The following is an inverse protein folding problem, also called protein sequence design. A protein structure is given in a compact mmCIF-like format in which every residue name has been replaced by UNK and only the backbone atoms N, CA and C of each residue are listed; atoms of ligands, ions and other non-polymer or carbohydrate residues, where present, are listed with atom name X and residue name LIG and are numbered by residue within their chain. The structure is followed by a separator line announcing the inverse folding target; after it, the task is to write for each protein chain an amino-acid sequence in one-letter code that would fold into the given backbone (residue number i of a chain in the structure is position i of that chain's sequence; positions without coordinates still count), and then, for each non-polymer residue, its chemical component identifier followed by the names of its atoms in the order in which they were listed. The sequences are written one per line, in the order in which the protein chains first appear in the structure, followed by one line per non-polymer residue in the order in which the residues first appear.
data_IF_832348425109
#
_entry.id   IF_832348425109
#
_cell.length_a   1.000
_cell.length_b   1.000
_cell.length_c   1.000
_cell.angle_alpha   90.00
_cell.angle_beta   90.00
_cell.angle_gamma   90.00
#
_symmetry.space_group_name_H-M   'P 1'
#
loop_
_entity.id
_entity.type
_entity.pdbx_description
1 polymer ?
#
# COMPACT_ATOMS: atom_id res chain seq x y z
N UNK A 1 21.51 -17.41 -22.36
CA UNK A 1 20.74 -16.74 -21.31
C UNK A 1 19.88 -15.88 -21.77
N UNK A 2 18.30 -15.94 -21.10
CA UNK A 2 17.58 -15.28 -21.76
C UNK A 2 17.20 -14.06 -20.92
N UNK A 3 17.16 -13.01 -21.88
CA UNK A 3 16.71 -11.27 -21.16
C UNK A 3 15.50 -11.11 -21.10
N UNK A 4 14.81 -10.87 -19.87
CA UNK A 4 13.53 -10.33 -20.02
C UNK A 4 13.80 -8.19 -19.83
N UNK A 5 12.88 -8.20 -20.87
CA UNK A 5 12.95 -6.34 -20.50
C UNK A 5 11.72 -6.11 -20.32
N UNK A 6 11.71 -5.10 -19.61
CA UNK A 6 10.55 -4.26 -18.69
C UNK A 6 10.20 -2.62 -19.10
N UNK A 7 8.95 -2.42 -19.99
CA UNK A 7 8.78 -1.15 -19.91
C UNK A 7 7.97 -0.47 -19.08
N UNK A 8 8.55 0.43 -18.23
CA UNK A 8 8.68 1.43 -17.02
C UNK A 8 8.80 0.61 -15.91
N UNK A 9 10.13 0.26 -16.12
CA UNK A 9 10.69 -0.29 -14.58
C UNK A 9 11.34 0.08 -13.52
N UNK A 10 11.29 1.73 -13.51
CA UNK A 10 11.50 2.36 -12.45
C UNK A 10 9.84 2.49 -11.40
N UNK A 11 8.84 2.06 -11.86
CA UNK A 11 7.41 1.72 -11.13
C UNK A 11 7.66 0.94 -9.85
N UNK A 12 7.22 0.91 -8.44
CA UNK A 12 7.41 0.28 -7.61
C UNK A 12 7.13 -1.14 -7.50
N UNK A 13 5.84 -1.38 -7.92
CA UNK A 13 5.70 -3.24 -8.71
C UNK A 13 6.50 -3.87 -9.20
N UNK A 14 6.81 -3.13 -10.64
CA UNK A 14 7.48 -3.04 -11.75
C UNK A 14 9.37 -3.77 -11.10
N UNK A 15 9.53 -2.78 -10.52
CA UNK A 15 11.24 -2.78 -9.54
C UNK A 15 11.28 -3.87 -9.04
N UNK A 16 10.29 -4.87 -8.21
CA UNK A 16 10.03 -5.26 -7.13
C UNK A 16 10.66 -6.79 -8.06
N UNK A 17 9.36 -6.85 -8.91
CA UNK A 17 9.73 -7.80 -9.92
C UNK A 17 10.90 -8.29 -10.33
N UNK A 18 11.53 -6.95 -11.28
CA UNK A 18 12.87 -7.21 -11.69
C UNK A 18 14.00 -7.46 -10.68
N UNK A 19 13.51 -6.88 -9.50
CA UNK A 19 14.57 -7.29 -8.15
C UNK A 19 14.72 -8.56 -8.02
N UNK A 20 14.01 -8.93 -7.84
CA UNK A 20 13.72 -10.76 -7.26
C UNK A 20 13.80 -11.35 -8.71
N UNK A 21 13.71 -11.89 -9.96
CA UNK A 21 13.95 -11.94 -11.69
C UNK A 21 15.96 -11.88 -11.40
N UNK A 22 16.60 -10.75 -10.64
CA UNK A 22 17.56 -9.98 -10.82
C UNK A 22 18.73 -11.67 -9.86
N UNK A 23 17.98 -11.20 -8.73
CA UNK A 23 18.17 -12.01 -7.27
C UNK A 23 18.70 -13.44 -7.84
N UNK A 24 17.73 -13.93 -8.48
CA UNK A 24 17.49 -15.38 -9.06
C UNK A 24 18.48 -15.83 -10.44
N UNK A 25 19.22 -14.16 -11.04
CA UNK A 25 20.06 -14.50 -11.87
C UNK A 25 19.48 -14.48 -13.58
N UNK A 26 18.71 -13.94 -13.08
CA UNK A 26 18.02 -13.41 -14.51
C UNK A 26 18.48 -12.52 -15.33
N UNK A 27 18.83 -12.15 -16.45
CA UNK A 27 19.55 -11.19 -17.07
C UNK A 27 17.99 -10.31 -17.30
N UNK A 28 18.28 -8.76 -16.70
CA UNK A 28 17.43 -7.86 -17.19
C UNK A 28 17.90 -6.89 -17.64
N UNK A 29 16.47 -6.28 -18.15
CA UNK A 29 17.16 -5.34 -19.15
C UNK A 29 16.00 -3.97 -19.18
N UNK A 30 15.77 -3.32 -18.53
CA UNK A 30 14.13 -1.95 -19.32
C UNK A 30 14.55 -1.10 -19.83
N UNK A 31 13.33 0.18 -19.65
CA UNK A 31 13.10 1.18 -19.72
C UNK A 31 12.02 2.04 -18.71
N UNK A 32 12.35 3.40 -19.11
CA UNK A 32 11.41 4.13 -18.15
C UNK A 32 11.45 5.57 -18.86
N UNK A 33 10.88 6.52 -18.27
CA UNK A 33 10.57 8.07 -18.95
C UNK A 33 11.07 8.62 -18.17
N UNK A 34 11.64 8.61 -17.07
CA UNK A 34 12.74 9.54 -16.35
C UNK A 34 13.77 8.50 -15.04
N UNK A 35 14.40 9.06 -15.15
CA UNK A 35 15.53 8.55 -13.91
C UNK A 35 14.98 8.19 -12.43
N UNK A 36 14.82 6.91 -11.72
CA UNK A 36 14.45 6.96 -10.53
C UNK A 36 15.04 6.34 -9.79
N UNK A 37 15.04 6.11 -8.39
CA UNK A 37 15.57 5.55 -7.26
C UNK A 37 15.40 4.00 -7.76
N UNK A 38 14.33 3.80 -8.25
CA UNK A 38 14.39 1.82 -8.19
C UNK A 38 14.78 2.02 -9.31
N UNK A 39 15.12 2.71 -10.70
CA UNK A 39 15.58 2.27 -11.86
C UNK A 39 17.02 1.95 -11.56
N UNK A 40 17.84 3.33 -10.57
CA UNK A 40 19.41 3.91 -10.23
C UNK A 40 19.90 2.15 -9.35
N UNK A 41 19.18 1.61 -8.61
CA UNK A 41 19.09 0.64 -7.92
C UNK A 41 19.14 -0.93 -8.58
N UNK A 42 18.59 -0.92 -9.75
CA UNK A 42 18.37 -2.16 -9.92
C UNK A 42 20.01 -2.14 -11.53
N UNK A 43 20.05 -1.12 -11.68
CA UNK A 43 21.38 -0.88 -12.51
C UNK A 43 22.95 -0.88 -11.37
N UNK A 44 22.48 -0.72 -10.17
CA UNK A 44 23.50 -1.30 -9.10
C UNK A 44 23.44 -2.95 -9.12
N UNK A 45 22.95 -3.44 -9.14
CA UNK A 45 22.02 -4.80 -9.68
C UNK A 45 22.82 -5.77 -10.35
N UNK A 46 22.98 -4.55 -11.53
CA UNK A 46 23.63 -5.52 -12.96
C UNK A 46 22.49 -5.13 -14.11
N UNK A 47 20.90 -4.69 -13.78
CA UNK A 47 20.42 -4.27 -15.00
C UNK A 47 20.90 -3.61 -15.67
N UNK A 48 20.43 -3.41 -17.10
CA UNK A 48 20.49 -2.17 -17.93
C UNK A 48 19.41 -1.86 -17.96
N UNK A 49 19.24 -0.50 -17.85
CA UNK A 49 18.43 0.69 -17.86
C UNK A 49 18.45 1.77 -19.07
N UNK A 50 17.50 1.89 -19.56
CA UNK A 50 17.53 3.24 -20.90
C UNK A 50 16.50 4.22 -20.57
N UNK A 51 16.78 5.29 -20.58
CA UNK A 51 16.07 6.45 -19.87
C UNK A 51 15.53 6.78 -21.83
N UNK A 52 13.90 6.71 -21.93
CA UNK A 52 13.30 7.43 -23.22
C UNK A 52 12.48 5.56 -23.42
N UNK A 53 11.84 5.67 -24.36
CA UNK A 53 11.42 4.89 -25.03
C UNK A 53 11.86 4.70 -26.21
N UNK A 54 12.70 3.53 -27.14
CA UNK A 54 13.03 2.83 -28.52
C UNK A 54 12.75 1.57 -28.59
N UNK A 55 12.38 1.11 -30.04
CA UNK A 55 12.11 0.19 -30.54
C UNK A 55 13.28 -0.78 -30.27
N UNK A 56 14.70 -0.08 -30.33
CA UNK A 56 16.15 -0.97 -29.94
C UNK A 56 16.20 -1.03 -28.49
N UNK A 57 15.68 -0.54 -27.99
CA UNK A 57 15.70 -0.82 -26.06
C UNK A 57 15.21 -2.60 -25.77
N UNK A 58 14.45 -3.60 -26.72
CA UNK A 58 14.08 -4.71 -26.90
C UNK A 58 15.39 -5.82 -27.41
N UNK A 59 16.54 -5.29 -27.75
CA UNK A 59 17.63 -5.78 -28.60
C UNK A 59 18.18 -6.94 -27.59
N UNK A 60 17.63 -8.23 -28.14
CA UNK A 60 18.11 -9.21 -27.38
C UNK A 60 16.77 -9.87 -26.04
N UNK A 61 15.94 -9.38 -25.85
CA UNK A 61 15.17 -9.71 -25.13
C UNK A 61 14.37 -11.04 -25.82
N UNK A 62 14.35 -12.00 -24.91
CA UNK A 62 13.26 -12.85 -25.08
C UNK A 62 12.41 -13.55 -24.47
N UNK A 63 11.48 -12.27 -23.80
CA UNK A 63 10.22 -11.87 -23.23
C UNK A 63 10.11 -10.25 -22.82
N UNK A 64 8.91 -9.60 -22.84
CA UNK A 64 8.67 -8.59 -22.59
C UNK A 64 7.90 -8.06 -21.28
N UNK A 65 8.28 -7.55 -20.33
CA UNK A 65 7.36 -7.41 -18.89
C UNK A 65 6.79 -5.89 -19.17
N UNK A 66 5.48 -5.43 -19.05
CA UNK A 66 4.96 -4.09 -19.74
C UNK A 66 3.88 -3.64 -18.44
N UNK A 67 4.09 -2.50 -17.89
CA UNK A 67 3.42 -1.58 -17.07
C UNK A 67 2.11 -1.08 -17.66
N UNK A 68 1.12 -1.19 -16.35
CA UNK A 68 -0.33 -1.06 -17.13
C UNK A 68 -0.38 0.53 -17.26
N UNK A 69 0.36 1.48 -17.00
CA UNK A 69 0.64 2.68 -17.64
C UNK A 69 1.09 3.10 -18.77
N UNK A 70 1.97 1.95 -19.53
CA UNK A 70 2.26 2.04 -20.73
C UNK A 70 1.39 1.94 -21.90
N UNK A 71 0.70 2.86 -22.63
CA UNK A 71 0.28 2.93 -23.94
C UNK A 71 0.62 2.19 -24.96
N UNK A 72 -0.37 1.46 -25.58
CA UNK A 72 -0.47 0.44 -26.87
C UNK A 72 0.45 0.92 -27.90
N UNK A 73 0.45 2.54 -28.17
CA UNK A 73 1.41 2.51 -28.98
C UNK A 73 3.09 3.10 -28.86
N UNK A 74 3.64 2.67 -27.49
CA UNK A 74 4.86 2.79 -27.24
C UNK A 74 5.86 1.81 -28.16
N UNK A 75 6.84 2.64 -28.72
CA UNK A 75 7.56 1.94 -29.41
C UNK A 75 8.26 0.60 -29.19
N UNK A 76 8.63 0.38 -27.86
CA UNK A 76 9.34 -1.14 -27.30
C UNK A 76 7.95 -2.36 -27.29
N UNK A 77 7.03 -2.05 -27.26
CA UNK A 77 5.78 -2.57 -27.21
C UNK A 77 5.24 -2.99 -28.51
N UNK A 78 5.26 -2.06 -29.40
CA UNK A 78 5.14 -2.13 -30.72
C UNK A 78 5.97 -3.26 -31.36
N UNK A 79 7.36 -2.72 -31.31
CA UNK A 79 8.40 -3.85 -31.60
C UNK A 79 8.64 -5.27 -30.92
N UNK A 80 7.92 -5.35 -29.73
CA UNK A 80 8.17 -6.45 -29.15
C UNK A 80 7.04 -7.69 -29.69
N UNK A 81 5.94 -6.44 -30.13
CA UNK A 81 4.52 -7.57 -30.97
C UNK A 81 5.23 -8.15 -31.99
N UNK A 82 5.82 -6.96 -32.87
CA UNK A 82 6.21 -7.22 -34.24
C UNK A 82 6.90 -8.48 -34.31
N UNK A 83 7.81 -8.43 -33.42
CA UNK A 83 8.79 -9.67 -33.41
C UNK A 83 8.46 -10.97 -32.79
N UNK A 84 7.47 -10.99 -32.41
CA UNK A 84 6.67 -12.22 -31.87
C UNK A 84 7.13 -12.66 -30.24
N UNK A 85 7.84 -11.42 -29.67
CA UNK A 85 8.14 -11.76 -28.34
C UNK A 85 6.81 -12.37 -27.37
N UNK A 86 6.87 -12.96 -26.17
CA UNK A 86 6.16 -13.25 -25.32
C UNK A 86 5.69 -11.49 -24.67
N UNK A 87 4.47 -10.81 -24.26
CA UNK A 87 4.71 -9.82 -23.39
C UNK A 87 3.43 -10.34 -22.22
N UNK A 88 3.81 -10.04 -21.38
CA UNK A 88 3.38 -9.95 -20.21
C UNK A 88 2.95 -9.10 -19.63
N UNK A 89 1.82 -8.89 -19.08
CA UNK A 89 1.39 -7.30 -17.69
C UNK A 89 2.17 -7.66 -16.82
N UNK A 90 2.41 -6.76 -15.99
CA UNK A 90 2.90 -6.90 -14.05
C UNK A 90 2.25 -8.08 -13.74
N UNK A 91 1.05 -8.58 -13.42
CA UNK A 91 0.38 -8.94 -13.05
C UNK A 91 0.73 -10.44 -13.45
N UNK A 92 0.67 -11.06 -14.90
CA UNK A 92 1.42 -11.89 -14.82
C UNK A 92 2.85 -12.30 -14.89
N UNK A 93 3.70 -11.37 -15.07
CA UNK A 93 4.87 -11.45 -14.31
C UNK A 93 4.84 -12.02 -12.46
N UNK A 94 4.28 -11.51 -12.01
CA UNK A 94 4.17 -11.69 -10.48
C UNK A 94 3.58 -12.70 -10.57
N UNK A 95 2.85 -13.52 -11.32
CA UNK A 95 2.16 -14.87 -10.91
C UNK A 95 3.74 -15.71 -11.69
N UNK A 96 3.92 -15.41 -12.51
CA UNK A 96 5.80 -16.16 -13.16
C UNK A 96 6.45 -16.28 -11.88
N UNK A 97 6.36 -15.10 -10.87
CA UNK A 97 7.63 -15.11 -9.89
C UNK A 97 7.23 -15.88 -8.94
N UNK A 98 5.91 -16.01 -8.54
CA UNK A 98 5.17 -16.66 -7.57
C UNK A 98 5.01 -18.02 -7.93
N UNK A 99 4.99 -18.67 -8.86
CA UNK A 99 4.93 -19.74 -9.55
C UNK A 99 5.90 -20.84 -9.17
N UNK A 100 5.37 -22.05 -8.94
CA UNK A 100 6.49 -22.98 -8.49
C UNK A 100 6.75 -23.69 -7.01
N UNK A 101 5.69 -22.73 -6.10
CA UNK A 101 5.84 -22.54 -4.62
C UNK A 101 5.12 -22.30 -3.61
N UNK A 102 5.01 -22.38 -2.49
CA UNK A 102 3.85 -21.98 -1.43
C UNK A 102 3.72 -20.45 -1.74
N UNK A 103 2.88 -19.88 -1.61
CA UNK A 103 2.62 -18.48 -1.58
C UNK A 103 1.59 -18.24 -0.57
N UNK A 104 1.78 -16.99 0.08
CA UNK A 104 0.71 -16.28 0.95
C UNK A 104 0.55 -14.72 0.04
N UNK A 105 -0.68 -14.41 -0.67
CA UNK A 105 -1.12 -13.30 -1.42
C UNK A 105 -2.22 -12.94 -0.75
N UNK A 106 -2.16 -11.20 -0.53
CA UNK A 106 -3.16 -10.13 0.21
C UNK A 106 -3.37 -9.64 -0.69
N UNK A 107 -4.57 -9.42 -0.52
CA UNK A 107 -5.53 -8.50 -1.17
C UNK A 107 -6.93 -7.84 -0.33
N UNK A 108 -7.46 -7.12 -0.95
CA UNK A 108 -8.09 -5.85 -0.39
C UNK A 108 -8.55 -4.85 -0.46
N UNK A 109 -9.55 -4.35 -0.02
CA UNK A 109 -9.22 -2.61 -0.65
C UNK A 109 -8.15 -1.47 -0.03
N UNK A 110 -8.17 -2.07 1.32
CA UNK A 110 -7.27 -1.33 2.26
C UNK A 110 -6.07 -2.09 2.91
N UNK A 111 -5.30 -1.75 3.21
CA UNK A 111 -4.33 -2.34 4.30
C UNK A 111 -3.50 -3.77 3.90
N UNK A 112 -3.35 -3.45 2.64
CA UNK A 112 -2.88 -4.49 1.42
C UNK A 112 -1.46 -4.32 1.71
N UNK A 113 -0.24 -3.34 1.78
CA UNK A 113 0.68 -3.31 2.14
C UNK A 113 0.91 -3.25 3.66
N UNK A 114 0.48 -2.97 4.34
CA UNK A 114 0.74 -3.11 5.73
C UNK A 114 0.34 -4.83 6.13
N UNK A 115 -0.37 -5.18 6.06
CA UNK A 115 -0.70 -6.58 6.29
C UNK A 115 0.40 -7.68 5.83
N UNK A 116 0.76 -7.84 4.41
CA UNK A 116 1.88 -8.03 3.28
C UNK A 116 2.98 -7.95 4.65
N UNK A 117 3.34 -6.69 5.08
CA UNK A 117 4.51 -6.04 5.40
C UNK A 117 4.67 -7.00 6.99
N UNK A 118 3.43 -7.05 7.77
CA UNK A 118 3.34 -7.51 8.76
C UNK A 118 4.04 -9.44 8.98
N UNK A 119 3.00 -9.95 7.88
CA UNK A 119 3.47 -10.97 7.62
C UNK A 119 5.07 -12.03 7.20
N UNK A 120 5.74 -10.77 6.65
CA UNK A 120 6.97 -10.41 6.18
C UNK A 120 7.89 -10.77 7.47
N UNK A 121 7.72 -9.54 8.18
CA UNK A 121 8.08 -9.53 9.60
C UNK A 121 8.54 -10.61 10.38
N UNK A 122 6.82 -11.09 10.54
CA UNK A 122 6.60 -12.35 11.59
C UNK A 122 7.51 -13.54 10.71
N UNK A 123 7.57 -14.02 9.62
CA UNK A 123 7.84 -14.85 9.20
C UNK A 123 9.57 -14.57 9.28
N UNK A 124 10.15 -13.10 8.89
CA UNK A 124 11.58 -13.58 9.26
C UNK A 124 11.69 -13.31 10.67
N UNK A 125 11.23 -13.07 11.82
CA UNK A 125 11.20 -12.68 13.23
C UNK A 125 11.69 -14.59 13.08
N UNK A 126 10.42 -14.88 12.72
CA UNK A 126 10.14 -16.47 13.21
C UNK A 126 11.73 -17.76 12.29
N UNK A 127 12.44 -16.39 11.86
CA UNK A 127 13.50 -17.84 11.02
C UNK A 127 13.48 -18.30 9.97
N UNK A 128 11.85 -17.87 9.15
CA UNK A 128 11.52 -18.16 7.67
C UNK A 128 12.15 -17.28 6.93
N UNK A 129 12.64 -17.64 5.69
CA UNK A 129 13.72 -16.71 4.57
C UNK A 129 12.54 -17.03 3.51
N UNK A 130 11.36 -15.78 3.49
CA UNK A 130 10.52 -16.27 2.47
C UNK A 130 10.71 -15.11 1.27
N UNK A 131 10.84 -14.92 -0.31
CA UNK A 131 10.92 -14.51 -0.96
C UNK A 131 9.59 -13.36 -0.64
N UNK A 132 9.59 -12.12 -0.96
CA UNK A 132 8.64 -11.33 -0.99
C UNK A 132 8.46 -9.98 -1.92
N UNK A 133 7.38 -9.46 -2.50
CA UNK A 133 7.09 -8.49 -3.28
C UNK A 133 5.68 -7.44 -2.34
N UNK A 134 6.54 -6.50 -1.98
CA UNK A 134 5.72 -5.28 -0.99
C UNK A 134 5.43 -4.25 -2.14
N UNK A 135 4.36 -3.22 -1.66
CA UNK A 135 4.06 -2.42 -2.50
C UNK A 135 4.76 -0.77 -1.63
N UNK A 136 5.64 -0.87 -0.73
CA UNK A 136 6.36 -0.33 -0.51
C UNK A 136 7.48 -0.80 0.51
N UNK A 137 8.74 0.32 0.67
CA UNK A 137 9.47 -0.19 1.37
C UNK A 137 9.44 -0.72 2.92
N UNK A 138 9.81 -1.52 3.38
CA UNK A 138 9.58 -1.86 4.80
C UNK A 138 10.52 -1.30 5.36
N UNK A 139 10.04 -0.37 6.82
CA UNK A 139 11.08 0.12 7.58
C UNK A 139 12.46 -0.06 8.19
N UNK A 140 12.49 -1.33 8.38
CA UNK A 140 13.11 -1.90 9.15
C UNK A 140 14.21 -3.09 7.93
N UNK A 141 14.21 -3.17 6.66
CA UNK A 141 14.65 -3.53 5.77
C UNK A 141 15.34 -3.09 4.52
N UNK A 142 14.56 -1.80 4.55
CA UNK A 142 14.80 0.00 3.47
C UNK A 142 14.17 -1.12 2.24
N UNK A 143 13.84 -2.14 1.98
CA UNK A 143 13.66 -2.37 0.63
C UNK A 143 11.70 -3.04 0.06
N UNK A 144 11.59 -2.81 -0.70
CA UNK A 144 10.29 -3.62 -0.97
C UNK A 144 10.11 -5.14 -1.75
N UNK A 145 11.52 -5.36 -1.87
CA UNK A 145 11.60 -7.08 -2.52
C UNK A 145 12.78 -7.43 -2.00
N UNK A 146 12.92 -8.88 -2.20
CA UNK A 146 13.20 -9.80 -1.99
C UNK A 146 13.43 -11.33 -2.57
N UNK A 147 14.49 -11.74 -3.21
CA UNK A 147 14.38 -13.24 -3.16
C UNK A 147 14.96 -14.62 -1.98
N UNK A 148 14.26 -14.63 -1.23
CA UNK A 148 14.45 -15.54 0.08
C UNK A 148 15.44 -16.84 -0.92
N UNK A 149 15.80 -17.41 0.57
CA UNK A 149 16.19 -18.93 0.28
C UNK A 149 14.96 -19.84 0.37
N UNK A 150 13.89 -19.58 0.91
CA UNK A 150 12.75 -20.40 1.12
C UNK A 150 12.01 -20.88 -0.10
N UNK A 151 10.83 -21.95 0.32
CA UNK A 151 9.86 -22.07 -0.39
C UNK A 151 8.73 -21.58 -1.06
N UNK A 152 8.75 -20.70 0.54
CA UNK A 152 7.76 -19.31 0.84
C UNK A 152 7.70 -17.87 0.02
N UNK A 153 6.47 -17.60 -0.81
CA UNK A 153 6.62 -16.41 -1.67
C UNK A 153 5.51 -15.41 -0.65
N UNK A 154 5.37 -14.13 -0.02
CA UNK A 154 4.41 -13.03 0.09
C UNK A 154 4.21 -12.27 -0.78
N UNK A 155 3.32 -11.82 -1.14
CA UNK A 155 3.16 -10.77 -2.21
C UNK A 155 2.16 -9.94 -1.48
N UNK A 156 1.60 -8.61 -2.14
CA UNK A 156 0.69 -8.57 -1.93
C UNK A 156 0.09 -7.89 -3.52
N UNK A 157 -1.31 -8.50 -3.59
CA UNK A 157 -2.19 -8.01 -5.00
C UNK A 157 -3.12 -7.25 -4.88
N UNK A 158 -3.02 -5.97 -5.87
CA UNK A 158 -3.79 -4.96 -6.17
C UNK A 158 -5.39 -5.44 -7.29
N UNK A 159 -6.48 -5.30 -6.65
CA UNK A 159 -7.80 -5.48 -7.20
C UNK A 159 -8.52 -4.53 -8.12
N UNK A 160 -7.45 -3.74 -8.25
CA UNK A 160 -8.14 -2.13 -9.24
C UNK A 160 -7.98 -2.43 -10.76
N UNK A 161 -7.01 -3.65 -11.13
CA UNK A 161 -7.44 -3.60 -12.55
C UNK A 161 -7.34 -5.24 -12.98
N UNK A 162 -8.03 -6.08 -11.63
CA UNK A 162 -8.51 -7.40 -11.43
C UNK A 162 -6.83 -8.09 -11.97
N UNK A 163 -5.90 -7.82 -11.78
CA UNK A 163 -4.71 -8.30 -12.08
C UNK A 163 -4.52 -9.49 -10.85
N UNK A 164 -4.98 -9.17 -9.42
CA UNK A 164 -5.43 -10.80 -8.47
C UNK A 164 -5.92 -12.00 -9.04
N UNK A 165 -6.42 -11.66 -10.16
CA UNK A 165 -7.62 -13.05 -10.56
C UNK A 165 -6.60 -14.36 -11.07
N UNK A 166 -4.93 -13.15 -11.49
CA UNK A 166 -3.59 -14.49 -12.46
C UNK A 166 -3.17 -14.64 -11.55
N UNK A 167 -3.39 -14.57 -10.36
CA UNK A 167 -2.40 -15.82 -8.98
C UNK A 167 -3.48 -16.77 -8.47
N UNK A 168 -2.76 -17.96 -8.15
CA UNK A 168 -3.06 -18.83 -7.61
C UNK A 168 -2.10 -19.46 -6.24
N UNK A 169 -2.77 -18.57 -5.65
CA UNK A 169 -2.18 -18.91 -3.93
C UNK A 169 -2.30 -19.76 -3.39
N UNK A 170 -1.46 -20.07 -2.21
CA UNK A 170 -1.51 -21.35 -1.44
C UNK A 170 -2.38 -20.88 -0.41
N UNK A 171 -2.44 -19.87 0.13
CA UNK A 171 -3.21 -18.78 0.90
C UNK A 171 -3.69 -17.48 0.47
N UNK A 172 -4.57 -17.39 0.30
CA UNK A 172 -5.05 -15.88 0.15
C UNK A 172 -5.53 -15.27 1.16
N UNK A 173 -5.53 -14.00 1.52
CA UNK A 173 -5.60 -13.04 2.62
C UNK A 173 -6.37 -12.06 2.03
N UNK A 174 -7.51 -11.61 2.25
CA UNK A 174 -8.61 -10.35 2.36
C UNK A 174 -8.62 -9.81 3.23
N UNK A 175 -7.98 -8.71 3.29
CA UNK A 175 -8.33 -7.43 4.37
C UNK A 175 -9.44 -6.87 4.78
N UNK A 176 -10.15 -6.62 3.82
CA UNK A 176 -11.66 -5.62 3.65
C UNK A 176 -11.98 -5.62 2.18
N UNK A 177 -13.39 -5.56 1.58
CA UNK A 177 -13.61 -5.31 1.02
C UNK A 177 -15.14 -4.05 0.69
N UNK A 178 -13.95 -2.88 0.37
CA UNK A 178 -15.10 -1.40 0.26
C UNK A 178 -15.07 -1.35 -1.48
N UNK A 179 -16.53 -0.15 -1.75
CA UNK A 179 -16.71 0.11 -2.90
C UNK A 179 -15.06 1.77 -3.72
N UNK A 180 -14.41 0.77 -4.44
CA UNK A 180 -13.50 1.29 -5.03
C UNK A 180 -13.14 1.17 -6.51
N UNK A 181 -12.34 1.79 -7.09
CA UNK A 181 -11.96 1.21 -8.83
C UNK A 181 -13.13 0.98 -8.94
N UNK A 182 -14.29 1.44 -9.24
CA UNK A 182 -15.94 1.26 -9.74
C UNK A 182 -15.59 1.72 -11.09
N UNK A 183 -14.70 2.57 -11.44
CA UNK A 183 -14.05 2.50 -13.14
C UNK A 183 -14.17 1.35 -13.91
N UNK A 184 -13.03 0.42 -13.22
CA UNK A 184 -12.58 -0.77 -13.60
C UNK A 184 -13.72 -1.54 -13.67
N UNK A 185 -14.57 -2.01 -12.28
CA UNK A 185 -15.43 -3.00 -11.81
C UNK A 185 -16.77 -2.94 -12.50
N UNK A 186 -17.34 -1.74 -12.50
CA UNK A 186 -18.55 -1.15 -12.94
C UNK A 186 -19.73 -0.92 -11.67
N UNK A 187 -19.09 -2.14 -10.44
CA UNK A 187 -19.98 -2.12 -9.50
C UNK A 187 -20.11 -2.20 -8.55
N UNK A 188 -20.35 -2.46 -7.01
CA UNK A 188 -19.69 -3.12 -6.00
C UNK A 188 -19.88 -4.45 -6.07
N UNK A 189 -20.89 -4.98 -6.48
CA UNK A 189 -21.09 -6.37 -6.60
C UNK A 189 -20.29 -6.94 -7.26
N UNK A 190 -19.78 -6.48 -8.28
CA UNK A 190 -19.09 -6.82 -9.37
C UNK A 190 -17.37 -7.27 -9.03
N UNK A 191 -17.04 -5.78 -8.03
CA UNK A 191 -16.13 -5.96 -7.36
C UNK A 191 -15.84 -6.92 -6.07
N UNK A 192 -16.95 -7.35 -5.52
CA UNK A 192 -17.38 -8.65 -4.69
C UNK A 192 -17.38 -10.03 -5.17
N UNK A 193 -17.65 -10.33 -6.79
CA UNK A 193 -17.51 -11.38 -7.29
C UNK A 193 -15.96 -11.30 -7.89
N UNK A 194 -15.50 -9.94 -8.33
CA UNK A 194 -13.94 -10.32 -8.51
C UNK A 194 -13.24 -11.30 -7.21
N UNK A 195 -12.94 -10.63 -5.92
CA UNK A 195 -12.62 -11.01 -4.58
C UNK A 195 -12.99 -12.35 -4.41
N UNK A 196 -13.89 -13.02 -4.72
CA UNK A 196 -14.45 -14.27 -4.84
C UNK A 196 -14.02 -14.93 -5.73
N UNK A 197 -13.93 -14.65 -6.76
CA UNK A 197 -13.09 -15.19 -7.84
C UNK A 197 -11.38 -15.65 -7.43
N UNK A 198 -10.97 -14.52 -6.35
CA UNK A 198 -9.49 -14.53 -5.80
C UNK A 198 -9.41 -15.60 -4.86
N UNK A 199 -10.65 -15.49 -4.24
CA UNK A 199 -10.84 -16.88 -3.16
C UNK A 199 -11.03 -18.35 -3.95
N UNK A 200 -11.55 -18.37 -4.20
CA UNK A 200 -11.60 -19.50 -5.58
C UNK A 200 -10.18 -19.95 -5.97
N UNK A 201 -9.13 -19.12 -6.13
CA UNK A 201 -7.66 -19.49 -6.97
C UNK A 201 -6.83 -20.03 -5.35
N UNK A 202 -7.35 -19.79 -4.43
CA UNK A 202 -6.88 -20.30 -3.27
C UNK A 202 -6.83 -21.86 -3.31
N UNK A 203 -5.55 -22.41 -3.22
CA UNK A 203 -4.84 -24.09 -2.96
C UNK A 203 -5.46 -24.54 -1.94
N UNK A 204 -5.28 -23.91 -0.66
CA UNK A 204 -5.11 -24.34 0.61
C UNK A 204 -6.02 -23.10 1.63
N UNK A 205 -6.20 -22.61 1.88
CA UNK A 205 -6.62 -21.73 3.01
C UNK A 205 -6.78 -20.20 2.42
N UNK A 206 -8.05 -19.97 2.75
CA UNK A 206 -8.51 -18.38 3.22
C UNK A 206 -8.47 -17.59 4.17
N UNK A 207 -8.27 -16.48 4.39
CA UNK A 207 -8.45 -15.37 5.43
C UNK A 207 -8.98 -13.99 5.36
N UNK A 208 -10.41 -14.33 6.04
CA UNK A 208 -11.11 -13.24 5.57
C UNK A 208 -11.66 -12.66 6.75
N UNK A 209 -12.03 -10.88 6.55
CA UNK A 209 -12.70 -10.76 7.94
C UNK A 209 -14.15 -11.02 7.84
N UNK A 210 -14.69 -11.20 9.71
CA UNK A 210 -15.85 -11.51 9.65
C UNK A 210 -16.87 -11.27 9.00
N UNK A 211 -16.70 -10.13 8.78
CA UNK A 211 -18.11 -9.46 8.12
C UNK A 211 -18.01 -10.00 6.21
N UNK A 212 -16.83 -10.12 5.63
CA UNK A 212 -17.24 -10.80 4.33
C UNK A 212 -16.63 -12.83 4.21
N UNK A 213 -17.27 -13.15 5.51
CA UNK A 213 -17.66 -14.71 5.71
C UNK A 213 -18.45 -15.24 5.01
N UNK A 214 -19.28 -14.25 3.86
CA UNK A 214 -20.08 -14.91 2.86
C UNK A 214 -19.32 -15.19 1.45
N UNK A 215 -18.08 -14.59 1.08
CA UNK A 215 -17.42 -14.74 0.20
C UNK A 215 -16.92 -16.51 0.34
N UNK A 216 -16.33 -16.87 1.16
CA UNK A 216 -16.43 -18.25 1.68
C UNK A 216 -17.06 -19.32 1.24
N UNK A 217 -18.45 -18.92 0.88
CA UNK A 217 -19.58 -19.75 0.88
C UNK A 217 -19.12 -20.73 -0.21
N UNK A 218 -19.09 -22.10 -0.24
CA UNK A 218 -19.17 -22.92 -1.50
C UNK A 218 -17.69 -22.91 -2.30
N UNK A 219 -17.13 -22.59 -1.44
CA UNK A 219 -15.68 -23.01 -1.80
C UNK A 219 -15.61 -24.30 -1.94
N UNK A 220 -14.51 -24.67 -3.34
CA UNK A 220 -14.21 -26.33 -3.76
C UNK A 220 -12.92 -26.56 -3.09
N UNK A 221 -12.58 -27.96 -3.30
CA UNK A 221 -10.97 -28.28 -3.45
C UNK A 221 -10.50 -28.42 -2.20
N UNK A 222 -11.75 -28.16 -0.95
CA UNK A 222 -11.15 -28.69 0.45
C UNK A 222 -10.62 -27.81 0.67
N UNK A 223 -10.20 -26.57 0.25
CA UNK A 223 -10.00 -24.92 0.91
C UNK A 223 -10.22 -24.79 2.65
N UNK A 224 -9.82 -24.46 3.54
CA UNK A 224 -10.33 -24.12 4.52
C UNK A 224 -10.40 -22.58 4.62
N UNK A 225 -11.61 -22.07 5.56
CA UNK A 225 -11.75 -20.53 5.30
C UNK A 225 -11.53 -20.53 7.12
N UNK A 226 -10.74 -19.36 7.25
CA UNK A 226 -10.28 -18.95 8.60
C UNK A 226 -10.91 -17.37 8.39
N UNK A 227 -11.34 -16.54 9.60
CA UNK A 227 -11.90 -15.70 9.80
C UNK A 227 -11.19 -14.81 10.77
N UNK A 228 -11.07 -13.39 10.80
CA UNK A 228 -10.38 -12.66 11.73
C UNK A 228 -11.69 -11.43 11.97
N UNK A 229 -10.92 -11.16 13.09
CA UNK A 229 -12.14 -10.15 13.86
C UNK A 229 -13.22 -10.72 15.12
N UNK A 230 -13.73 -9.25 15.21
CA UNK A 230 -14.45 -10.29 16.55
C UNK A 230 -15.71 -10.66 16.27
N UNK A 231 -15.73 -12.08 17.03
CA UNK A 231 -16.41 -13.59 16.59
C UNK A 231 -16.14 -14.59 15.45
N UNK A 232 -14.34 -13.95 15.10
CA UNK A 232 -13.81 -14.51 14.00
C UNK A 232 -12.93 -15.54 14.53
N UNK A 233 -12.30 -16.64 14.01
CA UNK A 233 -10.92 -17.52 14.74
C UNK A 233 -10.44 -16.96 15.18
N UNK A 234 -9.81 -15.90 14.70
CA UNK A 234 -9.02 -14.96 15.54
C UNK A 234 -9.56 -13.91 15.39
N UNK A 235 -9.48 -12.81 16.61
CA UNK A 235 -9.67 -12.18 17.50
C UNK A 235 -8.46 -11.20 18.32
N UNK A 236 -8.89 -9.99 18.42
CA UNK A 236 -8.36 -8.96 19.49
C UNK A 236 -9.18 -8.80 20.65
N UNK A 237 -8.27 -8.98 21.92
CA UNK A 237 -9.11 -8.08 23.16
C UNK A 237 -8.35 -7.43 23.65
N UNK A 238 -9.42 -6.51 24.24
CA UNK A 238 -8.77 -5.38 25.20
C UNK A 238 -7.76 -4.24 24.22
N UNK A 239 -7.73 -3.99 23.22
CA UNK A 239 -6.72 -2.93 22.37
C UNK A 239 -7.23 -1.86 22.56
N UNK A 240 -5.76 -1.33 23.23
CA UNK A 240 -5.95 0.11 23.39
C UNK A 240 -4.23 0.81 22.64
N UNK A 241 -4.03 2.05 22.88
CA UNK A 241 -3.33 2.79 22.54
C UNK A 241 -2.40 2.80 23.42
N UNK A 242 -0.84 2.72 23.06
CA UNK A 242 0.43 2.79 24.23
C UNK A 242 0.93 4.10 23.14
N UNK A 243 1.69 4.40 24.61
CA UNK A 243 2.87 5.59 23.98
C UNK A 243 3.63 5.74 22.56
N UNK A 244 3.84 4.20 22.15
CA UNK A 244 4.10 4.36 21.48
C UNK A 244 3.15 2.91 20.73
N UNK A 245 2.54 3.43 19.92
CA UNK A 245 1.65 2.28 18.95
C UNK A 245 0.36 1.70 19.65
N UNK A 246 0.12 0.11 19.60
CA UNK A 246 -0.93 0.18 19.96
C UNK A 246 -0.53 -1.32 20.97
N UNK A 247 -1.65 -1.63 21.74
CA UNK A 247 -1.23 -2.66 22.28
C UNK A 247 -2.54 -3.81 22.47
N UNK A 248 -2.94 -5.38 22.35
CA UNK A 248 -4.43 -6.15 22.67
C UNK A 248 -3.61 -7.01 23.00
N UNK A 249 -4.47 -8.24 23.75
CA UNK A 249 -4.37 -9.80 23.32
C UNK A 249 -4.54 -10.26 21.84
N UNK A 250 -3.52 -11.22 21.15
CA UNK A 250 -4.51 -11.89 20.23
C UNK A 250 -4.54 -13.09 20.64
N UNK A 251 -5.90 -13.60 20.11
CA UNK A 251 -6.14 -14.77 20.53
C UNK A 251 -6.47 -15.93 19.16
N UNK A 252 -6.38 -16.98 19.18
CA UNK A 252 -7.05 -18.10 18.74
C UNK A 252 -7.58 -19.58 19.25
N UNK A 253 -8.66 -19.69 19.31
CA UNK A 253 -9.29 -20.49 19.98
C UNK A 253 -9.06 -20.89 21.23
N UNK A 254 -8.41 -21.69 22.22
CA UNK A 254 -7.93 -21.22 23.71
C UNK A 254 -6.60 -20.57 24.03
N UNK A 255 -5.66 -20.37 22.74
CA UNK A 255 -4.08 -19.60 23.06
C UNK A 255 -4.86 -18.70 22.93
N UNK A 256 -3.43 -17.40 23.70
CA UNK A 256 -3.86 -16.41 23.78
C UNK A 256 -2.35 -15.57 23.86
N UNK A 257 -2.28 -14.31 23.56
CA UNK A 257 -0.51 -13.89 23.68
C UNK A 257 -0.31 -12.02 23.68
N UNK A 258 -0.05 -11.68 24.48
CA UNK A 258 -0.26 -10.23 24.65
C UNK A 258 1.09 -9.86 23.04
N UNK A 259 0.44 -8.78 22.86
CA UNK A 259 1.06 -8.18 21.69
C UNK A 259 1.06 -6.42 22.00
N UNK A 260 2.37 -5.88 21.58
CA UNK A 260 2.62 -4.28 21.48
C UNK A 260 3.31 -4.19 20.31
N UNK A 261 2.27 -3.57 19.46
CA UNK A 261 2.91 -2.71 18.43
C UNK A 261 3.40 -1.50 17.99
N UNK A 262 4.30 -1.26 17.35
CA UNK A 262 4.77 -0.30 17.47
C UNK A 262 4.14 0.92 15.94
N UNK A 263 3.14 0.46 15.77
CA UNK A 263 2.27 1.19 14.68
C UNK A 263 1.19 1.41 15.42
N UNK A 264 0.17 2.54 15.09
CA UNK A 264 -0.73 3.09 15.83
C UNK A 264 -1.81 2.41 14.73
N UNK A 265 -3.22 3.00 15.58
CA UNK A 265 -4.57 2.51 14.84
C UNK A 265 -5.47 1.58 15.08
N UNK A 266 -6.43 1.14 15.09
CA UNK A 266 -7.23 -0.35 15.45
C UNK A 266 -7.18 -0.91 13.82
N UNK A 267 -7.36 -0.13 12.74
CA UNK A 267 -7.24 -0.41 11.58
C UNK A 267 -6.15 -1.88 12.01
N UNK A 268 -4.73 -1.03 12.50
CA UNK A 268 -3.29 -1.71 12.33
C UNK A 268 -3.28 -3.15 13.39
N UNK A 269 -4.48 -3.00 14.36
CA UNK A 269 -5.10 -4.28 14.85
C UNK A 269 -5.39 -5.61 13.78
N UNK A 270 -6.57 -4.95 13.07
CA UNK A 270 -7.31 -5.60 12.14
C UNK A 270 -6.30 -6.36 11.04
N UNK A 271 -5.40 -5.24 10.67
CA UNK A 271 -4.32 -5.25 9.41
C UNK A 271 -3.66 -7.09 10.51
N UNK A 272 -2.73 -7.09 11.37
CA UNK A 272 -2.21 -7.83 12.35
C UNK A 272 -2.76 -9.33 12.86
N UNK A 273 -4.40 -9.10 13.02
CA UNK A 273 -5.23 -10.32 13.05
C UNK A 273 -5.11 -10.98 11.24
N UNK A 274 -5.36 -9.94 10.44
CA UNK A 274 -5.04 -10.85 8.96
C UNK A 274 -3.95 -11.83 9.21
N UNK A 275 -2.76 -10.96 9.64
CA UNK A 275 -1.28 -11.48 9.44
C UNK A 275 -1.08 -12.27 10.14
N UNK A 276 -1.41 -12.79 11.21
CA UNK A 276 -1.49 -13.70 12.43
C UNK A 276 -2.35 -15.37 11.67
N UNK A 277 -3.55 -14.77 11.14
CA UNK A 277 -3.96 -15.79 10.41
C UNK A 277 -3.50 -16.15 9.46
N UNK A 278 -2.69 -16.00 8.46
CA UNK A 278 -1.96 -16.62 7.34
C UNK A 278 -0.56 -16.50 7.94
N UNK A 279 -0.27 -16.63 9.21
CA UNK A 279 1.14 -17.19 9.52
C UNK A 279 1.38 -18.18 10.20
N UNK A 280 -0.12 -18.37 10.97
CA UNK A 280 -0.59 -19.78 11.87
C UNK A 280 -0.42 -20.90 10.89
N UNK A 281 -0.95 -20.81 9.25
CA UNK A 281 -1.75 -21.67 8.91
C UNK A 281 -0.11 -22.51 7.97
N UNK A 282 1.51 -21.26 8.17
CA UNK A 282 2.48 -22.36 7.88
C UNK A 282 3.62 -22.25 8.84
N UNK A 283 2.67 -22.61 9.86
CA UNK A 283 2.96 -23.05 11.37
C UNK A 283 3.85 -22.53 11.93
N UNK A 284 3.74 -20.96 11.86
CA UNK A 284 3.95 -19.98 12.95
C UNK A 284 3.61 -20.04 14.22
N UNK A 285 3.92 -20.70 15.55
CA UNK A 285 3.48 -20.31 16.78
C UNK A 285 3.55 -19.24 17.25
N UNK A 286 2.35 -19.33 18.08
CA UNK A 286 1.49 -17.98 18.41
C UNK A 286 2.36 -16.74 19.24
N UNK A 287 3.23 -16.83 19.54
CA UNK A 287 3.99 -16.42 20.77
C UNK A 287 5.04 -15.73 19.41
N UNK A 288 5.90 -16.70 18.92
CA UNK A 288 6.69 -16.22 17.96
C UNK A 288 5.36 -15.31 16.80
N UNK A 289 4.51 -15.23 16.56
CA UNK A 289 3.62 -13.66 16.06
C UNK A 289 4.02 -13.02 16.58
N UNK A 290 3.13 -13.13 18.05
CA UNK A 290 3.22 -12.34 18.98
C UNK A 290 5.02 -10.63 19.09
N UNK A 291 5.77 -11.61 18.88
CA UNK A 291 7.64 -10.98 18.86
C UNK A 291 7.25 -10.27 17.76
N UNK A 292 7.13 -11.48 16.58
CA UNK A 292 7.35 -10.50 14.68
C UNK A 292 6.41 -9.26 14.83
N UNK A 293 5.33 -8.87 15.42
CA UNK A 293 4.04 -7.94 15.01
C UNK A 293 4.66 -6.62 15.96
N UNK A 294 5.53 -7.00 17.24
CA UNK A 294 6.80 -6.33 18.13
C UNK A 294 7.66 -5.66 17.09
N UNK A 295 8.32 -6.14 16.25
CA UNK A 295 9.60 -6.46 15.97
C UNK A 295 9.28 -5.39 14.41
N UNK A 296 7.82 -5.21 14.34
CA UNK A 296 7.16 -4.41 13.11
C UNK A 296 7.34 -2.48 13.14
N UNK A 297 8.19 -1.77 12.14
CA UNK A 297 8.65 -0.14 12.34
C UNK A 297 7.92 0.00 11.43
N UNK A 298 6.26 -0.55 11.14
CA UNK A 298 6.09 0.22 9.41
C UNK A 298 6.61 0.47 8.24
N UNK A 299 5.58 0.85 7.51
CA UNK A 299 6.05 1.17 6.08
C UNK A 299 6.27 2.15 5.41
N UNK A 300 7.26 2.69 4.46
CA UNK A 300 7.19 3.62 4.30
C UNK A 300 5.99 4.62 3.59
N UNK A 301 5.64 5.96 4.43
CA UNK A 301 4.41 6.73 3.87
C UNK A 301 3.09 6.12 4.20
N UNK A 302 3.42 4.69 5.58
CA UNK A 302 2.38 4.26 6.61
C UNK A 302 2.35 5.08 8.05
N UNK A 303 1.66 6.18 8.33
CA UNK A 303 2.00 6.72 9.59
C UNK A 303 3.11 6.66 9.61
N UNK A 304 3.79 7.16 8.73
CA UNK A 304 5.40 7.43 9.17
C UNK A 304 5.87 9.10 9.86
N UNK A 305 6.06 8.80 10.92
CA UNK A 305 6.69 10.14 11.47
C UNK A 305 8.61 10.47 10.65
N UNK A 306 7.95 11.54 10.32
CA UNK A 306 9.12 12.36 9.32
C UNK A 306 10.12 12.80 10.29
N UNK A 307 10.03 13.60 11.18
CA UNK A 307 10.36 14.66 12.27
C UNK A 307 9.49 14.99 13.19
N UNK A 308 10.64 15.79 13.58
CA UNK A 308 10.48 17.44 14.55
C UNK A 308 11.09 18.35 14.21
N UNK A 309 9.91 19.38 14.24
CA UNK A 309 10.80 20.76 14.00
C UNK A 309 10.99 21.56 14.74
N UNK A 310 11.12 22.73 15.73
CA UNK A 310 10.54 23.27 16.48
C UNK A 310 9.16 23.26 17.46
N UNK A 311 9.46 21.74 17.49
CA UNK A 311 8.23 21.14 18.64
C UNK A 311 7.14 20.60 17.71
N UNK A 312 7.30 20.92 16.45
CA UNK A 312 6.02 19.96 15.58
C UNK A 312 6.59 18.83 14.89
N UNK A 313 5.49 18.31 15.24
CA UNK A 313 5.55 16.75 14.52
C UNK A 313 5.27 16.81 13.12
N UNK A 314 6.19 15.98 12.33
CA UNK A 314 5.68 15.70 10.69
C UNK A 314 5.28 14.61 10.78
N UNK A 315 4.31 14.56 10.00
CA UNK A 315 4.03 12.77 10.09
C UNK A 315 3.47 12.73 8.29
N UNK A 316 3.95 11.62 7.26
CA UNK A 316 3.13 11.39 6.42
C UNK A 316 2.62 9.97 6.46
N UNK A 317 1.44 10.17 5.43
CA UNK A 317 0.46 9.14 5.30
C UNK A 317 0.15 9.16 4.01
N UNK A 318 0.30 7.71 3.15
CA UNK A 318 -0.19 7.30 1.66
C UNK A 318 -1.70 7.79 1.62
N UNK A 319 -2.43 7.59 2.82
CA UNK A 319 -4.04 7.83 2.88
C UNK A 319 -4.70 8.89 1.59
N UNK A 320 -5.45 8.16 0.91
CA UNK A 320 -6.13 9.20 0.07
C UNK A 320 -7.67 8.54 -0.33
N UNK A 321 -8.32 7.78 0.21
CA UNK A 321 -9.23 7.23 0.33
C UNK A 321 -10.18 8.01 1.61
N UNK A 322 -11.58 8.39 1.82
CA UNK A 322 -12.04 9.01 2.99
C UNK A 322 -11.80 7.58 4.16
N UNK A 323 -12.33 6.38 3.78
CA UNK A 323 -11.84 5.53 4.83
C UNK A 323 -10.55 5.48 5.61
N UNK A 324 -9.79 5.63 4.52
CA UNK A 324 -7.87 5.32 4.84
C UNK A 324 -7.65 6.53 5.95
N UNK A 325 -8.08 8.13 5.44
CA UNK A 325 -7.88 9.57 6.02
C UNK A 325 -8.85 9.45 7.35
N UNK A 326 -9.37 8.98 7.49
CA UNK A 326 -10.55 9.02 8.67
C UNK A 326 -9.62 7.84 9.83
N UNK A 327 -9.24 6.70 9.61
CA UNK A 327 -8.48 5.79 10.11
C UNK A 327 -7.30 6.06 11.07
N UNK A 328 -6.65 6.92 9.96
CA UNK A 328 -5.59 7.54 9.94
C UNK A 328 -5.19 8.84 11.25
N UNK A 329 -6.46 9.93 10.98
CA UNK A 329 -6.70 10.69 11.88
C UNK A 329 -7.10 9.85 13.66
N UNK A 330 -8.13 9.46 13.44
CA UNK A 330 -8.13 8.52 14.58
C UNK A 330 -7.20 7.66 15.14
N UNK A 331 -6.28 6.85 14.49
CA UNK A 331 -4.67 7.14 14.89
C UNK A 331 -3.86 8.04 15.73
N UNK A 332 -4.36 8.77 15.13
CA UNK A 332 -3.07 10.17 15.32
C UNK A 332 -3.92 10.78 16.71
N UNK A 333 -5.03 10.64 16.96
CA UNK A 333 -6.01 11.59 18.10
C UNK A 333 -4.86 10.78 19.23
N UNK A 334 -4.82 9.61 19.98
CA UNK A 334 -4.12 9.96 21.04
C UNK A 334 -2.54 10.05 21.31
N UNK A 335 -2.19 10.77 20.10
CA UNK A 335 -0.50 10.78 20.32
C UNK A 335 -0.44 12.24 21.35
N UNK A 336 0.89 12.89 21.66
CA UNK A 336 1.28 13.06 22.57
C UNK A 336 0.98 14.93 21.82
N UNK A 337 0.85 15.22 21.08
CA UNK A 337 0.51 16.44 20.87
C UNK A 337 -1.25 17.71 20.61
N UNK A 338 -1.12 19.25 20.67
CA UNK A 338 -2.05 18.96 21.02
C UNK A 338 -3.08 19.73 20.11
N UNK A 339 -2.55 19.55 19.05
CA UNK A 339 -3.15 20.16 17.53
C UNK A 339 -3.30 19.22 16.10
N UNK A 340 -3.77 18.80 15.79
CA UNK A 340 -3.80 17.86 14.51
C UNK A 340 -4.28 18.54 13.28
N UNK A 341 -3.13 18.92 12.53
CA UNK A 341 -3.47 19.61 11.00
C UNK A 341 -3.15 18.86 10.07
N UNK A 342 -4.28 18.75 9.51
CA UNK A 342 -4.54 17.67 8.32
C UNK A 342 -3.90 18.41 6.87
N UNK A 343 -3.04 17.67 6.53
CA UNK A 343 -2.78 18.39 5.13
C UNK A 343 -2.96 17.86 3.65
N UNK A 344 -4.16 17.69 3.29
CA UNK A 344 -4.62 16.59 2.17
C UNK A 344 -4.30 16.87 0.76
N UNK A 345 -3.95 16.56 -0.15
CA UNK A 345 -4.06 16.20 -1.52
C UNK A 345 -4.96 15.45 -1.58
N UNK A 346 -6.13 15.31 -2.80
CA UNK A 346 -7.01 14.87 -3.57
C UNK A 346 -5.79 13.90 -4.56
N UNK A 347 -6.55 12.72 -4.51
CA UNK A 347 -5.92 11.84 -5.72
C UNK A 347 -6.31 11.53 -6.59
N UNK A 348 -6.18 11.90 -8.10
CA UNK A 348 -7.36 11.89 -9.22
C UNK A 348 -8.74 12.36 -8.67
N UNK A 349 -9.18 13.11 -10.12
CA UNK A 349 -10.40 13.66 -10.70
C UNK A 349 -11.47 12.73 -10.47
N UNK A 350 -11.31 11.28 -11.10
CA UNK A 350 -12.61 10.55 -11.03
C UNK A 350 -12.81 10.01 -9.83
N UNK A 351 -11.82 10.04 -8.72
CA UNK A 351 -12.16 9.71 -7.36
C UNK A 351 -12.69 10.71 -6.58
N UNK A 352 -12.10 12.05 -6.75
CA UNK A 352 -12.31 13.20 -6.28
C UNK A 352 -13.58 13.48 -6.61
N UNK A 353 -14.36 13.15 -7.85
CA UNK A 353 -15.67 13.39 -8.29
C UNK A 353 -16.98 12.26 -7.82
N UNK A 354 -16.27 11.10 -7.38
CA UNK A 354 -16.84 10.07 -7.02
C UNK A 354 -17.32 9.86 -5.53
N UNK A 355 -16.24 10.33 -4.96
CA UNK A 355 -16.21 10.44 -3.23
C UNK A 355 -16.19 12.14 -2.45
N UNK A 356 -16.68 12.95 -3.43
CA UNK A 356 -16.63 14.53 -2.61
C UNK A 356 -17.36 14.40 -1.13
N UNK A 357 -18.64 14.04 -1.42
CA UNK A 357 -19.23 13.83 0.30
C UNK A 357 -18.33 13.45 1.01
N UNK A 358 -18.08 12.24 0.71
CA UNK A 358 -17.18 11.21 2.21
C UNK A 358 -16.68 11.69 2.44
N UNK A 359 -15.69 12.31 1.82
CA UNK A 359 -14.23 12.70 2.92
C UNK A 359 -14.69 14.17 3.72
N UNK A 360 -16.32 14.50 3.36
CA UNK A 360 -16.43 15.63 4.36
C UNK A 360 -16.33 15.19 5.86
N UNK A 361 -17.05 13.71 6.21
CA UNK A 361 -16.90 13.05 7.41
C UNK A 361 -15.11 12.35 7.83
N UNK A 362 -14.17 12.35 6.59
CA UNK A 362 -13.28 11.94 7.10
C UNK A 362 -12.28 12.62 7.57
N UNK A 363 -12.58 14.21 7.84
CA UNK A 363 -11.13 15.05 8.64
C UNK A 363 -11.89 14.29 10.43
N UNK A 364 -12.85 14.41 10.57
CA UNK A 364 -13.47 14.19 11.94
C UNK A 364 -12.51 14.33 13.49
N UNK A 365 -11.25 14.35 13.29
CA UNK A 365 -10.21 13.95 14.66
C UNK A 365 -9.12 15.34 14.10
N UNK A 366 -9.73 15.94 13.05
CA UNK A 366 -8.51 17.18 12.68
C UNK A 366 -8.87 18.61 13.53
N UNK A 367 -8.45 19.08 13.81
CA UNK A 367 -8.35 20.45 14.56
C UNK A 367 -7.87 21.40 13.30
N UNK A 368 -7.24 21.42 12.32
CA UNK A 368 -7.12 22.01 11.41
C UNK A 368 -7.00 21.22 10.02
N UNK A 369 -7.75 21.66 8.79
CA UNK A 369 -7.66 20.95 7.64
C UNK A 369 -6.85 22.15 6.42
N UNK A 370 -6.13 21.51 5.45
CA UNK A 370 -5.46 22.33 4.73
C UNK A 370 -5.73 21.28 3.26
N UNK A 371 -6.49 21.70 2.40
CA UNK A 371 -7.11 21.06 0.96
C UNK A 371 -5.97 21.35 0.10
N UNK A 372 -5.57 20.95 -0.92
CA UNK A 372 -4.42 21.26 -1.81
C UNK A 372 -5.71 20.93 -3.34
N UNK A 373 -5.02 21.35 -4.43
CA UNK A 373 -5.43 21.00 -5.67
C UNK A 373 -4.93 19.19 -6.26
N UNK A 374 -6.25 18.57 -6.63
CA UNK A 374 -6.01 17.22 -7.31
C UNK A 374 -4.69 17.30 -8.01
N UNK A 375 -4.28 15.91 -7.23
CA UNK A 375 -2.94 15.45 -8.09
C UNK A 375 -3.31 14.31 -8.88
N UNK A 376 -3.51 14.85 -10.26
CA UNK A 376 -3.77 14.30 -11.34
C UNK A 376 -3.72 12.91 -11.66
N UNK A 377 -2.66 12.29 -11.22
CA UNK A 377 -1.68 11.10 -11.31
C UNK A 377 -2.20 10.69 -12.90
N UNK A 378 -2.00 11.33 -14.23
CA UNK A 378 -2.32 11.09 -15.70
C UNK A 378 -3.56 11.28 -16.10
N UNK A 379 -4.58 11.52 -15.26
CA UNK A 379 -5.94 11.85 -15.38
C UNK A 379 -5.91 13.45 -16.18
N UNK A 380 -6.39 13.66 -17.26
CA UNK A 380 -7.13 14.56 -17.67
C UNK A 380 -8.12 15.17 -16.81
N UNK A 381 -7.37 16.74 -16.59
CA UNK A 381 -8.31 17.85 -15.51
C UNK A 381 -10.00 17.69 -15.72
N UNK A 382 -10.95 17.34 -15.15
CA UNK A 382 -12.23 17.16 -15.18
C UNK A 382 -12.80 19.12 -14.82
N UNK A 383 -13.44 19.54 -15.37
CA UNK A 383 -14.56 20.92 -15.15
C UNK A 383 -14.99 20.26 -13.77
N UNK A 384 -14.83 21.79 -12.66
CA UNK A 384 -15.94 21.53 -11.46
C UNK A 384 -15.40 20.65 -10.94
N UNK A 385 -14.19 19.80 -10.47
CA UNK A 385 -13.71 18.45 -10.24
C UNK A 385 -12.12 19.20 -9.43
N UNK A 386 -11.92 20.01 -8.58
CA UNK A 386 -11.03 20.21 -7.97
C UNK A 386 -10.77 20.08 -6.28
N UNK A 387 -9.87 20.72 -5.60
CA UNK A 387 -9.84 20.06 -4.15
C UNK A 387 -10.42 21.14 -3.78
N UNK A 388 -11.19 22.55 -4.49
CA UNK A 388 -12.12 23.43 -3.59
C UNK A 388 -13.11 22.15 -3.29
N UNK A 389 -13.93 21.18 -4.15
CA UNK A 389 -15.09 20.69 -4.21
C UNK A 389 -15.15 19.83 -3.08
N UNK A 390 -13.60 19.05 -2.37
CA UNK A 390 -13.44 18.18 -1.39
C UNK A 390 -13.30 19.30 -0.05
N UNK A 391 -12.70 20.60 -0.07
CA UNK A 391 -12.67 21.52 1.19
C UNK A 391 -14.19 22.15 1.45
N UNK A 392 -15.15 22.40 0.39
CA UNK A 392 -16.60 22.44 0.92
C UNK A 392 -17.25 21.26 1.60
N UNK A 393 -17.43 20.18 0.64
CA UNK A 393 -17.74 19.07 1.69
C UNK A 393 -17.09 19.01 3.11
N UNK A 394 -16.08 19.39 3.29
CA UNK A 394 -15.55 18.99 4.69
C UNK A 394 -16.31 20.37 5.52
N UNK A 395 -16.23 21.46 5.03
CA UNK A 395 -17.13 22.56 5.53
C UNK A 395 -18.47 22.71 5.83
N UNK A 396 -19.50 22.00 4.57
CA UNK A 396 -21.09 21.77 5.07
C UNK A 396 -21.02 20.07 6.65
N UNK A 397 -20.24 19.23 6.33
CA UNK A 397 -20.21 18.33 7.51
C UNK A 397 -19.40 18.76 8.82
N UNK A 398 -18.16 19.33 8.89
CA UNK A 398 -18.22 19.70 10.19
C UNK A 398 -17.68 21.11 10.00
N UNK A 399 -18.94 21.79 10.38
CA UNK A 399 -18.73 22.93 9.98
C UNK A 399 -18.45 24.16 11.62
N UNK A 400 -17.61 25.19 11.39
CA UNK A 400 -16.82 26.01 12.64
C UNK A 400 -15.66 24.93 12.35
N UNK A 401 -14.64 24.12 12.16
CA UNK A 401 -13.44 24.00 11.76
C UNK A 401 -12.56 24.58 10.72
N UNK A 402 -11.44 24.91 11.45
CA UNK A 402 -10.82 25.86 9.93
C UNK A 402 -10.22 24.83 9.22
N UNK A 403 -10.95 25.27 7.77
CA UNK A 403 -10.67 24.65 6.79
C UNK A 403 -9.97 25.72 5.73
N UNK A 404 -9.09 25.92 5.32
CA UNK A 404 -8.15 26.25 3.74
C UNK A 404 -8.11 25.04 2.95
N UNK A 405 -8.51 26.27 1.80
CA UNK A 405 -8.32 25.51 0.54
C UNK A 405 -6.98 25.87 0.05
N UNK A 406 -5.77 25.73 -0.46
CA UNK A 406 -4.38 26.42 -1.00
C UNK A 406 -3.82 25.47 -2.39
N UNK A 407 -4.49 25.95 -3.27
CA UNK A 407 -4.17 25.28 -4.69
C UNK A 407 -2.73 25.07 -5.00
N UNK A 408 -1.96 26.38 -4.82
CA UNK A 408 -0.45 26.10 -4.99
C UNK A 408 0.32 25.66 -3.49
N UNK A 409 0.86 25.12 -3.99
CA UNK A 409 2.37 24.47 -3.05
C UNK A 409 2.73 25.64 -2.34
N UNK A 410 3.08 27.02 -3.24
CA UNK A 410 4.10 27.99 -2.20
C UNK A 410 3.17 28.35 -1.11
N UNK A 411 1.88 29.15 -1.49
CA UNK A 411 0.82 29.64 -0.43
C UNK A 411 0.80 28.18 0.35
N UNK A 412 0.88 27.44 0.50
CA UNK A 412 0.46 26.12 1.36
C UNK A 412 2.21 26.04 2.56
N UNK A 413 3.08 26.25 1.94
CA UNK A 413 4.22 26.21 2.77
C UNK A 413 4.90 27.43 3.44
N UNK A 414 4.09 28.71 2.47
CA UNK A 414 4.14 30.01 3.60
C UNK A 414 2.72 29.80 4.67
N UNK A 415 1.54 29.49 4.43
CA UNK A 415 0.45 28.99 5.67
C UNK A 415 0.77 28.02 7.02
N UNK A 416 1.44 27.17 6.19
CA UNK A 416 1.73 26.30 7.49
C UNK A 416 3.00 27.09 8.33
N UNK A 417 3.98 27.27 8.25
CA UNK A 417 4.85 27.96 8.21
C UNK A 417 4.44 29.27 9.68
N UNK A 418 3.43 30.09 9.27
CA UNK A 418 2.89 31.06 9.39
C UNK A 418 1.45 30.48 10.63
N UNK A 419 1.30 29.43 10.83
CA UNK A 419 -0.14 29.20 11.48
C UNK A 419 0.70 28.01 12.28
N UNK A 420 1.58 27.05 12.36
CA UNK A 420 1.78 26.05 12.71
C UNK A 420 3.12 26.33 14.31
N UNK A 421 2.39 25.49 15.21
CA UNK A 421 3.14 25.78 16.67
C UNK A 421 3.68 24.69 17.56
N UNK A 422 4.82 24.59 18.59
CA UNK A 422 4.74 24.03 19.55
C UNK A 422 3.87 22.74 19.94
N UNK A 423 3.73 22.07 19.79
CA UNK A 423 3.02 20.70 20.25
C UNK A 423 1.76 20.58 19.06
N UNK A 424 2.21 21.03 17.72
CA UNK A 424 1.32 20.69 16.59
C UNK A 424 2.15 19.24 16.29
N UNK A 425 0.94 18.34 15.57
CA UNK A 425 1.07 17.58 14.67
C UNK A 425 0.76 17.32 13.08
N UNK A 426 1.51 18.23 12.47
CA UNK A 426 1.22 17.68 10.97
C UNK A 426 1.36 16.98 9.96
N UNK A 427 0.06 16.21 9.67
CA UNK A 427 -0.46 15.36 8.87
C UNK A 427 -0.38 15.46 7.61
N UNK A 428 0.83 15.27 6.47
CA UNK A 428 0.43 15.30 4.86
C UNK A 428 -0.18 13.95 4.39
N UNK A 429 -1.49 13.86 4.00
CA UNK A 429 -2.39 12.85 3.47
C UNK A 429 -2.30 12.54 1.64
N UNK A 430 -1.70 11.70 1.68
CA UNK A 430 -1.78 11.63 -0.13
C UNK A 430 -1.08 10.66 -0.62
N UNK A 431 -1.45 9.78 -1.83
CA UNK A 431 -1.11 9.36 -2.78
C UNK A 431 0.26 10.48 -3.53
N UNK A 432 0.37 11.42 -3.87
CA UNK A 432 1.02 12.13 -4.83
C UNK A 432 2.38 12.28 -4.14
N UNK A 433 2.26 13.88 -4.22
CA UNK A 433 4.11 14.61 -3.79
C UNK A 433 3.82 15.06 -2.42
N UNK A 434 2.75 15.24 -2.20
CA UNK A 434 2.59 15.85 -0.92
C UNK A 434 3.17 15.69 0.22
N UNK A 435 3.90 14.55 0.32
CA UNK A 435 4.91 13.78 1.46
C UNK A 435 5.95 15.16 1.49
N UNK A 436 6.26 15.82 0.01
CA UNK A 436 7.27 16.38 -0.03
C UNK A 436 7.21 18.18 0.83
N UNK A 437 6.13 18.53 1.05
CA UNK A 437 5.46 19.55 1.85
C UNK A 437 6.07 19.75 3.73
N UNK A 438 6.05 18.06 3.69
CA UNK A 438 6.35 17.29 5.23
C UNK A 438 7.68 17.75 4.74
N UNK A 439 8.98 17.09 3.90
CA UNK A 439 10.18 17.46 4.38
C UNK A 439 10.72 18.67 4.01
N UNK A 440 10.25 19.51 3.00
CA UNK A 440 10.16 20.90 3.37
C UNK A 440 10.09 21.88 4.70
N UNK A 441 8.87 21.43 5.28
CA UNK A 441 8.68 21.65 6.78
C UNK A 441 10.16 21.76 7.62
N UNK A 442 10.55 20.74 7.44
CA UNK A 442 11.46 19.84 8.55
C UNK A 442 12.92 20.85 8.09
N UNK A 443 13.43 20.88 6.75
CA UNK A 443 14.29 21.52 6.26
C UNK A 443 14.35 23.07 6.68
N UNK A 444 13.55 24.03 6.62
CA UNK A 444 13.56 25.38 6.69
C UNK A 444 13.73 26.01 8.06
N UNK A 445 13.98 25.02 9.12
CA UNK A 445 14.22 25.42 10.46
C UNK A 445 15.46 25.23 10.77
N UNK A 446 16.38 24.78 9.82
CA UNK A 446 17.57 24.18 9.88
C UNK A 446 18.56 25.26 9.80
N UNK A 447 18.42 26.71 8.91
CA UNK A 447 18.73 27.79 9.09
C UNK A 447 18.50 28.87 10.13
N UNK A 448 19.37 29.32 10.65
CA UNK A 448 19.72 30.20 11.43
C UNK A 448 19.29 31.73 10.92
N UNK A 449 18.31 32.49 11.88
CA UNK A 449 18.04 34.02 11.36
C UNK A 449 19.07 34.59 11.14
#
# INVERSE_FOLDING_TARGET
MDTVHFIGIGGAGMSAIAKVMLERGVRISGSDLKRSRAAAMLEAMGAIVQIGHDARNISGATQVIVSTAIPDTNAELVAARDAGLPVLTRGQALAEVLAGGRSIVVAGTHGKTTTTSMIVTILRASGVDPTYLVGAGLNDVGTNARSGRGELAVAESDESDGSFLLLEPSIAVVTNVEPDHLDHWGSYEAMRAGFRGFLERAREIVVVPVEERSLTAGLGGGVRAVTFGDGGDIWAEGGRPLAKGAGFTLCTGTDRVEVRMNVRGRHNIWNALAAAGACIQVGVPLDEIGEGLERFRGVERRFQIRGEVAGVTVIDDYAHHPTEIAATLEAARPGPWRRLIAVFQPHRYSRTAALHGDFGAAFNEADRIVVTEVYGAGEQPVPGVTGKLVADAICERIPGRGVAFLPHREDLLLYLRGNVRPGDAVLTLGAGDIHTVGEELLETASEPP
#
